data_IF_974063033974
#
_entry.id   IF_974063033974
#
_cell.length_a   1.000
_cell.length_b   1.000
_cell.length_c   1.000
_cell.angle_alpha   90.00
_cell.angle_beta   90.00
_cell.angle_gamma   90.00
#
_symmetry.space_group_name_H-M   'P 1'
#
loop_
_entity.id
_entity.type
_entity.pdbx_description
1 polymer ?
#
# COMPACT_ATOMS: atom_id res chain seq x y z
N UNK A 1 10.69 -9.73 -3.16
CA UNK A 1 9.89 -8.86 -2.62
C UNK A 1 8.81 -8.57 -4.19
N UNK A 2 7.58 -8.97 -4.22
CA UNK A 2 6.53 -8.72 -5.65
C UNK A 2 5.80 -7.85 -5.20
N UNK A 3 4.91 -7.15 -6.39
CA UNK A 3 3.36 -6.36 -6.26
C UNK A 3 2.74 -7.64 -6.86
N UNK A 4 1.71 -7.71 -6.20
CA UNK A 4 0.69 -9.20 -5.99
C UNK A 4 -0.60 -8.86 -6.00
N UNK A 5 -1.15 -7.42 -5.86
CA UNK A 5 -2.06 -6.87 -5.68
C UNK A 5 -2.93 -5.19 -5.86
N UNK A 6 -3.60 -5.15 -6.45
CA UNK A 6 -3.78 -3.71 -6.80
C UNK A 6 -5.38 -3.49 -5.63
N UNK A 7 -5.38 -1.89 -4.98
CA UNK A 7 -6.17 -1.38 -4.06
C UNK A 7 -6.52 0.00 -4.68
N UNK A 8 -7.95 0.72 -4.11
CA UNK A 8 -7.85 2.19 -4.20
C UNK A 8 -8.01 2.58 -3.00
N UNK A 9 -7.47 3.47 -2.37
CA UNK A 9 -7.51 4.32 -1.45
C UNK A 9 -9.16 4.57 -1.06
N UNK A 10 -9.63 4.86 -0.43
CA UNK A 10 -10.90 5.23 -0.04
C UNK A 10 -11.17 6.09 0.99
N UNK A 11 -10.02 5.97 1.63
CA UNK A 11 -10.12 7.09 2.67
C UNK A 11 -8.68 6.95 3.46
N UNK A 12 -7.56 8.87 3.45
CA UNK A 12 -6.68 8.76 3.88
C UNK A 12 -6.97 9.79 5.12
N UNK A 13 -6.32 9.03 6.47
CA UNK A 13 -6.31 10.44 7.78
C UNK A 13 -4.46 10.54 7.88
N UNK A 14 -4.53 11.12 8.68
CA UNK A 14 -3.43 11.22 9.84
C UNK A 14 -3.69 11.94 11.51
N UNK A 15 -3.51 10.90 12.11
CA UNK A 15 -3.47 10.92 13.92
C UNK A 15 -2.58 10.76 14.85
N UNK A 16 -2.80 10.97 15.82
CA UNK A 16 -1.85 10.55 17.14
C UNK A 16 -2.84 10.29 17.91
N UNK A 17 -4.09 10.36 18.06
CA UNK A 17 -5.56 9.67 18.96
C UNK A 17 -5.60 8.34 18.99
N UNK A 18 -5.31 7.87 19.70
CA UNK A 18 -5.41 5.86 19.52
C UNK A 18 -7.00 5.84 19.70
N UNK A 19 -8.05 6.28 20.26
CA UNK A 19 -9.57 6.19 20.09
C UNK A 19 -10.14 6.21 18.39
N UNK A 20 -9.50 7.20 17.75
CA UNK A 20 -9.66 7.64 16.31
C UNK A 20 -9.09 6.67 15.49
N UNK A 21 -7.88 6.56 15.74
CA UNK A 21 -7.36 5.14 14.94
C UNK A 21 -7.84 3.90 15.09
N UNK A 22 -8.14 3.59 16.61
CA UNK A 22 -9.05 2.85 16.46
C UNK A 22 -10.20 2.45 15.59
N UNK A 23 -10.85 3.23 16.03
CA UNK A 23 -12.31 3.74 15.16
C UNK A 23 -12.29 3.22 13.87
N UNK A 24 -11.35 4.09 12.88
CA UNK A 24 -11.36 4.13 11.63
C UNK A 24 -10.94 2.25 11.47
N UNK A 25 -10.20 2.05 11.96
CA UNK A 25 -9.42 1.03 11.48
C UNK A 25 -10.49 -0.54 11.80
N UNK A 26 -11.21 -0.15 13.34
CA UNK A 26 -11.50 -1.50 13.26
C UNK A 26 -11.11 -2.66 13.40
N UNK A 27 -11.90 -3.77 12.48
CA UNK A 27 -11.23 -5.14 12.02
C UNK A 27 -10.90 -5.31 10.81
N UNK A 28 -10.29 -3.85 10.06
CA UNK A 28 -9.50 -4.00 8.90
C UNK A 28 -8.34 -3.84 8.83
N UNK A 29 -7.37 -4.20 10.41
CA UNK A 29 -6.02 -3.86 10.76
C UNK A 29 -5.19 -5.22 11.05
N UNK A 30 -4.40 -5.39 11.14
CA UNK A 30 -3.45 -6.62 11.82
C UNK A 30 -2.91 -6.77 12.84
N UNK A 31 -2.78 -4.90 12.92
CA UNK A 31 -2.84 -4.24 14.31
C UNK A 31 -3.66 -4.69 15.10
N UNK A 32 -2.46 -5.12 16.34
CA UNK A 32 -3.38 -5.54 18.03
C UNK A 32 -3.49 -3.89 18.54
N UNK A 33 -4.56 -3.46 19.03
CA UNK A 33 -4.80 -2.25 20.06
C UNK A 33 -3.19 -1.66 20.86
N UNK A 34 -2.44 -3.17 21.14
CA UNK A 34 -1.05 -2.31 21.83
C UNK A 34 -0.18 -1.72 20.92
N UNK A 35 -0.11 -2.17 19.75
CA UNK A 35 0.84 -1.90 18.23
C UNK A 35 0.13 -0.34 17.81
N UNK A 36 -1.20 -0.32 17.87
CA UNK A 36 -1.73 0.73 17.37
C UNK A 36 -1.21 2.14 18.47
N UNK A 37 -1.10 1.94 19.95
CA UNK A 37 -0.68 2.56 21.20
C UNK A 37 0.48 3.09 20.59
N UNK A 38 1.71 2.05 20.39
CA UNK A 38 2.89 2.32 20.13
C UNK A 38 2.99 3.39 18.99
N UNK A 39 2.28 3.00 18.00
CA UNK A 39 1.77 3.78 16.87
C UNK A 39 1.74 5.05 16.60
N UNK A 40 0.85 5.50 17.35
CA UNK A 40 0.26 6.70 17.88
C UNK A 40 0.89 7.98 18.65
N UNK A 41 2.01 7.42 19.03
CA UNK A 41 2.93 8.31 19.72
C UNK A 41 3.67 9.49 18.69
N UNK A 42 3.14 8.86 17.59
CA UNK A 42 3.55 10.33 16.51
C UNK A 42 2.65 10.05 15.05
N UNK A 43 2.46 11.36 14.44
CA UNK A 43 1.67 11.15 13.38
C UNK A 43 1.59 10.53 12.54
N UNK A 44 0.59 9.28 12.67
CA UNK A 44 0.25 8.32 11.86
C UNK A 44 -0.79 8.42 10.86
N UNK A 45 -0.30 7.71 9.55
CA UNK A 45 -0.83 7.68 8.38
C UNK A 45 -2.18 6.75 8.32
N UNK A 46 -3.31 6.71 8.29
CA UNK A 46 -4.24 5.93 8.35
C UNK A 46 -5.00 5.54 6.92
N UNK A 47 -4.66 4.20 6.37
CA UNK A 47 -4.87 4.49 4.47
C UNK A 47 -5.82 3.16 5.04
N UNK A 48 -7.32 3.45 4.70
CA UNK A 48 -8.12 2.43 4.39
C UNK A 48 -8.08 2.37 2.73
N UNK A 49 -8.44 1.19 2.32
CA UNK A 49 -8.14 1.17 0.90
C UNK A 49 -9.19 -0.59 0.79
N UNK A 50 -9.80 -0.30 -0.24
CA UNK A 50 -10.66 -1.60 -1.15
C UNK A 50 -9.45 -1.54 -2.00
N UNK A 51 -9.63 -3.71 -2.10
CA UNK A 51 -8.90 -4.75 -2.87
C UNK A 51 -9.60 -4.59 -4.00
N UNK A 52 -8.89 -4.12 -5.02
CA UNK A 52 -10.14 -4.16 -6.34
C UNK A 52 -9.53 -5.80 -7.07
N UNK A 53 -8.75 -6.59 -6.58
CA UNK A 53 -8.27 -7.64 -6.72
C UNK A 53 -6.90 -8.12 -6.74
N UNK A 54 -6.45 -9.80 -6.72
CA UNK A 54 -5.18 -9.72 -6.98
C UNK A 54 -4.96 -10.26 -8.23
N UNK A 55 -3.45 -9.91 -9.15
CA UNK A 55 -2.87 -10.28 -10.32
C UNK A 55 -2.87 -11.59 -10.11
N UNK A 56 -3.05 -12.20 -11.35
CA UNK A 56 -2.89 -13.31 -11.74
C UNK A 56 -1.50 -14.11 -11.85
N UNK A 57 -0.59 -12.88 -11.85
CA UNK A 57 0.94 -13.36 -11.66
C UNK A 57 1.47 -11.97 -10.45
N UNK A 58 2.48 -12.23 -9.86
CA UNK A 58 3.20 -11.54 -8.98
C UNK A 58 3.94 -10.65 -9.78
N UNK A 59 4.55 -10.39 -9.65
CA UNK A 59 5.35 -9.18 -10.86
C UNK A 59 6.54 -8.90 -9.70
N UNK A 60 8.47 -9.83 -10.00
CA UNK A 60 9.22 -9.52 -9.13
C UNK A 60 9.41 -7.94 -9.37
N UNK A 61 9.77 -7.94 -8.11
CA UNK A 61 10.73 -6.71 -7.74
C UNK A 61 11.94 -6.36 -8.77
N UNK A 62 12.65 -7.18 -9.39
CA UNK A 62 13.68 -7.40 -10.46
C UNK A 62 13.21 -6.55 -12.00
N UNK A 63 12.09 -7.23 -12.04
CA UNK A 63 11.24 -6.72 -13.55
C UNK A 63 10.79 -5.09 -13.28
N UNK A 64 10.26 -4.76 -12.19
CA UNK A 64 9.97 -3.31 -11.95
C UNK A 64 11.23 -2.76 -12.58
N UNK A 65 12.62 -2.64 -11.94
CA UNK A 65 13.57 -2.09 -12.31
C UNK A 65 14.02 -2.30 -13.29
N UNK A 66 13.82 -3.58 -14.39
CA UNK A 66 14.04 -3.52 -15.74
C UNK A 66 13.11 -2.68 -16.77
N UNK A 67 11.55 -2.62 -16.09
CA UNK A 67 10.59 -2.26 -16.77
C UNK A 67 10.89 -0.58 -16.33
N UNK A 68 11.78 -0.39 -15.66
CA UNK A 68 11.83 1.34 -15.78
C UNK A 68 10.94 1.86 -14.31
N UNK A 69 10.03 1.39 -13.62
CA UNK A 69 8.87 1.28 -12.87
C UNK A 69 9.48 2.02 -11.74
N UNK A 70 10.78 1.39 -10.83
CA UNK A 70 10.94 1.70 -9.80
C UNK A 70 12.38 1.99 -10.01
N UNK A 71 13.04 2.59 -9.26
CA UNK A 71 14.71 3.20 -9.69
C UNK A 71 15.37 2.64 -8.19
N UNK A 72 15.07 2.07 -7.24
CA UNK A 72 15.54 1.41 -6.00
C UNK A 72 14.55 1.01 -5.04
N UNK A 73 14.86 0.83 -4.10
CA UNK A 73 13.96 0.81 -2.71
C UNK A 73 12.74 2.03 -2.16
N UNK A 74 12.02 0.91 -2.41
CA UNK A 74 10.50 1.41 -1.58
C UNK A 74 10.55 1.47 -0.42
N UNK A 75 10.80 3.18 -0.15
CA UNK A 75 10.81 3.22 1.53
C UNK A 75 9.64 3.76 1.83
N UNK A 76 8.63 4.74 1.19
CA UNK A 76 7.86 5.61 1.01
C UNK A 76 6.40 5.11 0.07
N UNK A 77 5.35 5.50 -0.36
CA UNK A 77 4.57 5.76 -1.08
C UNK A 77 5.04 6.57 -2.16
N UNK A 78 4.98 6.11 -3.05
CA UNK A 78 5.64 6.74 -4.63
C UNK A 78 4.79 6.95 -5.66
N UNK A 79 4.31 8.43 -6.79
CA UNK A 79 3.73 8.56 -7.52
C UNK A 79 4.72 7.36 -8.74
N UNK A 80 3.39 7.11 -9.66
CA UNK A 80 4.40 6.20 -11.08
C UNK A 80 3.29 7.22 -12.13
N UNK A 81 4.14 6.89 -13.08
CA UNK A 81 3.25 7.92 -14.08
C UNK A 81 2.27 6.75 -15.36
N UNK A 82 1.48 6.89 -15.95
CA UNK A 82 0.27 6.61 -16.49
C UNK A 82 0.97 5.32 -17.00
N UNK A 83 1.93 5.71 -17.81
CA UNK A 83 2.46 4.65 -18.78
C UNK A 83 3.29 3.54 -18.08
N UNK A 84 3.74 3.83 -16.63
CA UNK A 84 4.16 2.80 -15.87
C UNK A 84 3.29 1.84 -15.35
N UNK A 85 2.25 2.49 -15.01
CA UNK A 85 0.98 2.14 -14.34
C UNK A 85 0.46 0.93 -15.61
N UNK A 86 0.19 1.15 -16.64
CA UNK A 86 -0.27 0.55 -17.85
C UNK A 86 0.84 -0.87 -17.85
N UNK A 87 1.84 -0.36 -18.06
CA UNK A 87 3.21 -1.42 -17.75
C UNK A 87 3.13 -2.67 -16.88
N UNK A 88 2.65 -2.41 -15.67
CA UNK A 88 2.21 -3.02 -14.37
C UNK A 88 0.87 -3.92 -14.98
N UNK A 89 0.32 -3.11 -14.99
CA UNK A 89 -0.86 -4.03 -15.45
C UNK A 89 -0.98 -5.34 -16.80
N UNK A 90 -0.29 -4.61 -17.92
CA UNK A 90 0.14 -5.62 -18.65
C UNK A 90 0.94 -7.14 -17.95
N UNK A 91 1.70 -6.61 -17.27
CA UNK A 91 3.22 -7.56 -16.61
C UNK A 91 2.25 -8.45 -15.67
N UNK A 92 1.18 -8.08 -15.01
CA UNK A 92 -0.23 -8.85 -13.86
C UNK A 92 0.14 -9.78 -14.76
N UNK A 93 -0.66 -9.75 -16.04
CA UNK A 93 -1.46 -10.71 -17.08
C UNK A 93 -0.92 -11.64 -17.68
N UNK A 94 0.75 -11.82 -18.34
CA UNK A 94 1.36 -12.36 -18.91
C UNK A 94 1.65 -13.76 -17.99
#
# INVERSE_FOLDING_TARGET
MAITSLGAVEQFEVSTDVAQIASLVSRRTVYSLSEIEKLANRPTKIILFRLIGHFSRAIPYGQLIEDGIVTGPIQSIRKVSDAAFARILASSKR
#
